data_IF_720509640057
#
_entry.id   IF_720509640057
#
_cell.length_a   1.000
_cell.length_b   1.000
_cell.length_c   1.000
_cell.angle_alpha   90.00
_cell.angle_beta   90.00
_cell.angle_gamma   90.00
#
_symmetry.space_group_name_H-M   'P 1'
#
loop_
_entity.id
_entity.type
_entity.pdbx_description
1 polymer ?
#
# COMPACT_ATOMS: atom_id res chain seq x y z
N UNK A 1 29.67 -4.14 2.30
CA UNK A 1 28.81 -5.36 1.14
C UNK A 1 27.06 -5.67 1.35
N UNK A 2 26.45 -5.76 0.60
CA UNK A 2 24.91 -5.04 0.79
C UNK A 2 24.62 -7.10 1.49
N UNK A 3 23.60 -6.58 2.54
CA UNK A 3 23.45 -8.50 2.99
C UNK A 3 22.06 -8.23 2.35
N UNK A 4 21.93 -9.75 2.99
CA UNK A 4 20.22 -10.47 2.23
C UNK A 4 19.46 -9.22 2.78
N UNK A 5 19.45 -9.02 3.84
CA UNK A 5 18.18 -7.61 4.75
C UNK A 5 18.34 -6.49 3.84
N UNK A 6 19.81 -5.97 3.60
CA UNK A 6 20.01 -4.88 2.63
C UNK A 6 18.73 -4.59 1.40
N UNK A 7 19.31 -5.85 0.91
CA UNK A 7 18.44 -6.25 -0.34
C UNK A 7 16.86 -5.90 -0.51
N UNK A 8 16.37 -6.82 0.55
CA UNK A 8 14.82 -6.81 0.78
C UNK A 8 14.17 -5.59 1.11
N UNK A 9 15.32 -5.07 1.85
CA UNK A 9 14.56 -3.38 2.44
C UNK A 9 14.52 -2.90 1.04
N UNK A 10 15.43 -2.41 0.55
CA UNK A 10 15.80 -2.14 -0.88
C UNK A 10 14.59 -2.58 -1.47
N UNK A 11 14.18 -3.59 -1.56
CA UNK A 11 13.28 -4.37 -2.74
C UNK A 11 12.03 -3.16 -2.26
N UNK A 12 11.87 -3.21 -0.97
CA UNK A 12 10.70 -3.11 -0.59
C UNK A 12 10.40 -1.55 -0.26
N UNK A 13 11.18 -0.73 -0.48
CA UNK A 13 11.47 0.60 -0.74
C UNK A 13 10.79 0.80 -2.02
N UNK A 14 11.38 0.52 -2.69
CA UNK A 14 11.12 0.32 -4.39
C UNK A 14 9.61 0.22 -4.46
N UNK A 15 9.23 -0.84 -4.25
CA UNK A 15 7.55 -1.14 -4.60
C UNK A 15 6.62 -0.20 -3.60
N UNK A 16 7.08 0.45 -1.69
CA UNK A 16 6.77 1.38 -1.53
C UNK A 16 6.19 2.45 -2.40
N UNK A 17 7.34 2.72 -3.20
CA UNK A 17 7.71 4.06 -4.00
C UNK A 17 6.19 3.55 -5.28
N UNK A 18 6.40 2.56 -5.77
CA UNK A 18 5.40 2.03 -6.85
C UNK A 18 3.76 2.10 -6.72
N UNK A 19 3.62 1.71 -5.09
CA UNK A 19 2.15 1.43 -4.42
C UNK A 19 1.69 2.94 -4.05
N UNK A 20 2.92 3.86 -3.74
CA UNK A 20 2.56 5.04 -3.51
C UNK A 20 1.90 6.06 -4.89
N UNK A 21 2.66 5.67 -5.78
CA UNK A 21 2.34 6.29 -7.68
C UNK A 21 1.01 5.58 -7.95
N UNK A 22 0.68 4.92 -7.04
CA UNK A 22 -0.63 3.98 -7.43
C UNK A 22 -1.58 4.75 -6.97
N UNK A 23 -1.16 5.00 -5.23
CA UNK A 23 -2.48 5.43 -4.42
C UNK A 23 -2.77 7.16 -5.49
N UNK A 24 -1.22 7.56 -5.28
CA UNK A 24 -1.30 9.36 -6.11
C UNK A 24 -2.91 8.95 -7.49
N UNK A 25 -2.77 7.91 -8.43
CA UNK A 25 -3.33 8.04 -9.20
C UNK A 25 -4.36 7.05 -9.19
N UNK A 26 -4.89 6.97 -8.21
CA UNK A 26 -6.41 7.04 -7.97
C UNK A 26 -7.36 8.12 -6.74
N UNK A 27 -6.16 8.80 -6.48
CA UNK A 27 -6.20 9.64 -5.87
C UNK A 27 -6.70 10.47 -6.59
N UNK A 28 -6.26 10.71 -7.65
CA UNK A 28 -6.30 12.00 -8.80
C UNK A 28 -7.87 11.37 -9.57
N UNK A 29 -8.29 9.95 -9.68
CA UNK A 29 -9.06 9.65 -10.37
C UNK A 29 -10.46 9.58 -9.45
N UNK A 30 -10.49 9.75 -7.62
CA UNK A 30 -11.22 10.40 -7.00
C UNK A 30 -12.17 11.62 -6.94
N UNK A 31 -10.75 12.56 -7.37
CA UNK A 31 -11.47 13.98 -7.43
C UNK A 31 -12.07 14.17 -9.06
N UNK A 32 -12.09 13.48 -9.55
CA UNK A 32 -13.24 13.58 -11.03
C UNK A 32 -14.12 12.80 -10.54
N UNK A 33 -15.03 11.99 -9.37
CA UNK A 33 -15.86 11.20 -9.17
C UNK A 33 -16.65 12.57 -8.63
N UNK A 34 -17.84 12.22 -8.77
CA UNK A 34 -19.32 12.51 -8.08
C UNK A 34 -18.92 13.00 -6.34
N UNK A 35 -19.78 14.07 -5.24
CA UNK A 35 -19.37 14.10 -4.45
C UNK A 35 -19.48 12.91 -3.52
N UNK A 36 -20.49 12.34 -3.88
CA UNK A 36 -20.69 10.69 -2.63
C UNK A 36 -19.64 10.05 -2.85
N UNK A 37 -19.12 9.58 -4.30
CA UNK A 37 -18.65 8.67 -4.44
C UNK A 37 -17.22 8.89 -3.82
N UNK A 38 -16.48 10.53 -4.23
CA UNK A 38 -15.36 10.98 -3.97
C UNK A 38 -15.15 10.38 -2.20
N UNK A 39 -16.33 11.00 -1.67
CA UNK A 39 -15.68 10.74 0.07
C UNK A 39 -15.58 9.31 -0.08
N UNK A 40 -16.39 8.45 -0.69
CA UNK A 40 -16.21 6.95 -0.12
C UNK A 40 -14.64 6.34 -0.69
N UNK A 41 -14.46 6.92 -2.07
CA UNK A 41 -12.77 6.87 -1.95
C UNK A 41 -11.60 7.63 -1.15
N UNK A 42 -11.74 8.64 -1.35
CA UNK A 42 -11.45 8.94 -0.08
C UNK A 42 -11.06 8.02 1.09
N UNK A 43 -12.28 7.56 1.54
CA UNK A 43 -11.62 6.74 2.76
C UNK A 43 -11.13 5.79 2.35
N UNK A 44 -11.43 5.39 1.56
CA UNK A 44 -10.63 3.82 1.24
C UNK A 44 -9.39 4.06 0.92
N UNK A 45 -8.87 5.38 -0.30
CA UNK A 45 -7.53 5.98 0.08
C UNK A 45 -6.93 6.19 1.26
N UNK A 46 -7.53 6.36 1.92
CA UNK A 46 -6.71 6.81 3.91
C UNK A 46 -6.85 5.10 4.38
N UNK A 47 -8.10 4.50 4.29
CA UNK A 47 -7.17 3.07 4.13
C UNK A 47 -5.91 3.10 4.04
N UNK A 48 -5.68 2.97 2.80
CA UNK A 48 -4.53 2.25 1.76
C UNK A 48 -3.07 3.09 2.34
N UNK A 49 -3.38 4.33 2.61
CA UNK A 49 -2.33 5.01 2.86
C UNK A 49 -1.69 4.64 4.45
N UNK A 50 -2.72 4.16 5.12
CA UNK A 50 -2.61 3.85 6.79
C UNK A 50 -1.90 2.52 6.40
N UNK A 51 -2.29 1.55 5.59
CA UNK A 51 -1.73 0.05 4.84
C UNK A 51 -0.56 0.50 4.86
N UNK A 52 0.39 1.10 4.04
CA UNK A 52 1.40 1.56 3.31
C UNK A 52 2.10 2.18 4.42
N UNK A 53 1.76 2.98 5.67
CA UNK A 53 2.42 4.00 6.42
C UNK A 53 2.80 2.61 7.59
N UNK A 54 2.07 1.74 7.75
CA UNK A 54 2.40 0.79 8.72
C UNK A 54 3.40 -0.13 8.02
N UNK A 55 3.80 -0.58 7.12
CA UNK A 55 4.15 -1.08 6.40
C UNK A 55 5.58 -0.21 6.42
N UNK A 56 6.12 0.72 5.79
CA UNK A 56 7.30 1.38 5.64
C UNK A 56 7.67 1.83 7.24
N UNK A 57 6.91 1.76 8.50
CA UNK A 57 7.42 1.87 9.80
C UNK A 57 8.08 0.50 10.10
N UNK A 58 7.57 -0.63 9.54
CA UNK A 58 7.86 -2.28 9.91
C UNK A 58 9.12 -2.34 9.48
N UNK A 59 9.55 -1.70 7.61
CA UNK A 59 10.90 -1.92 7.34
C UNK A 59 11.34 -1.19 7.41
N UNK A 60 11.39 -0.20 8.31
CA UNK A 60 12.41 0.78 9.13
C UNK A 60 12.64 0.23 10.71
N UNK A 61 12.13 -0.15 10.80
CA UNK A 61 12.00 -1.26 12.60
C UNK A 61 13.11 -2.22 12.36
N UNK A 62 13.38 -3.08 10.60
CA UNK A 62 13.99 -4.12 10.28
C UNK A 62 15.15 -3.50 10.02
N UNK A 63 15.38 -2.43 9.60
CA UNK A 63 16.53 -1.34 8.96
C UNK A 63 17.47 -1.59 10.46
N UNK A 64 16.73 -1.35 11.30
CA UNK A 64 18.01 -0.60 12.67
C UNK A 64 18.04 -1.75 13.46
N UNK A 65 17.17 -2.93 13.69
CA UNK A 65 17.23 -4.06 14.52
C UNK A 65 18.57 -4.87 14.31
N UNK A 66 18.83 -4.98 12.52
CA UNK A 66 19.67 -6.17 12.76
C UNK A 66 19.22 -7.27 12.71
N UNK A 67 20.43 -8.34 12.57
CA UNK A 67 20.03 -9.60 12.46
C UNK A 67 19.38 -10.19 13.04
N UNK A 68 19.12 -10.21 14.44
CA UNK A 68 18.68 -11.52 15.10
C UNK A 68 17.27 -11.89 14.81
N UNK A 69 16.57 -10.67 15.02
CA UNK A 69 14.56 -11.30 14.89
C UNK A 69 14.46 -10.70 12.90
N UNK A 70 15.59 -10.84 12.35
CA UNK A 70 15.14 -10.67 10.79
C UNK A 70 13.74 -11.58 9.88
N UNK A 71 14.41 -12.77 10.37
CA UNK A 71 13.18 -13.55 9.88
C UNK A 71 11.60 -13.66 10.51
N UNK A 72 11.28 -13.10 11.65
CA UNK A 72 10.25 -12.69 11.85
C UNK A 72 9.68 -11.40 11.67
N UNK A 73 10.53 -10.72 11.81
CA UNK A 73 10.05 -9.28 10.79
C UNK A 73 10.07 -9.53 9.46
N UNK A 74 10.31 -10.20 8.60
CA UNK A 74 10.19 -10.46 7.22
C UNK A 74 8.99 -11.11 7.49
N UNK A 75 8.62 -12.08 7.71
CA UNK A 75 7.29 -13.10 7.80
C UNK A 75 5.92 -12.05 7.94
N UNK A 76 6.23 -11.21 9.00
CA UNK A 76 5.26 -9.76 9.57
C UNK A 76 4.93 -8.94 8.57
N UNK A 77 6.35 -8.58 7.44
CA UNK A 77 6.28 -7.58 6.44
C UNK A 77 5.96 -8.35 5.27
N UNK A 78 5.81 -9.92 5.26
CA UNK A 78 5.49 -10.13 4.01
C UNK A 78 3.55 -10.65 3.89
N UNK A 79 3.42 -10.74 5.14
CA UNK A 79 1.60 -10.94 5.44
C UNK A 79 1.45 -9.63 5.31
N UNK A 80 1.53 -8.45 5.79
CA UNK A 80 1.21 -6.91 5.58
C UNK A 80 0.87 -6.61 4.39
N UNK A 81 2.23 -7.18 3.31
CA UNK A 81 2.58 -6.74 2.09
C UNK A 81 1.25 -7.47 1.50
N UNK A 82 1.25 -8.57 1.62
CA UNK A 82 0.31 -9.94 1.03
C UNK A 82 -1.42 -8.82 1.31
N UNK A 83 -2.04 -8.90 2.82
CA UNK A 83 -3.20 -8.14 2.79
C UNK A 83 -3.36 -6.72 2.15
N UNK A 84 -2.26 -5.97 2.04
CA UNK A 84 -2.23 -4.44 1.17
C UNK A 84 -2.21 -4.61 0.32
N UNK A 85 -1.49 -5.67 -1.00
CA UNK A 85 -1.96 -6.44 -2.23
C UNK A 85 -3.46 -6.39 -2.38
N UNK A 86 -3.99 -7.25 -1.71
CA UNK A 86 -5.10 -7.54 -1.63
C UNK A 86 -6.12 -6.47 -1.71
N UNK A 87 -5.58 -5.51 -0.52
CA UNK A 87 -6.93 -4.54 -0.28
C UNK A 87 -6.89 -3.31 -1.68
N UNK A 88 -5.43 -3.19 -2.08
CA UNK A 88 -5.42 -2.14 -3.24
C UNK A 88 -6.14 -2.76 -4.26
N UNK A 89 -6.18 -4.22 -4.62
CA UNK A 89 -7.13 -4.71 -5.76
C UNK A 89 -8.16 -4.54 -5.66
N UNK A 90 -8.61 -4.94 -4.77
CA UNK A 90 -10.07 -4.90 -4.56
C UNK A 90 -10.83 -2.93 -4.68
N UNK A 91 -9.64 -2.13 -4.41
CA UNK A 91 -9.79 -1.02 -4.08
C UNK A 91 -10.11 -0.17 -5.23
N UNK A 92 -9.07 -0.75 -6.17
CA UNK A 92 -9.06 -0.18 -8.01
C UNK A 92 -10.15 -1.36 -8.25
N UNK A 93 -10.31 -2.30 -7.97
CA UNK A 93 -11.48 -2.99 -9.17
C UNK A 93 -12.86 -2.09 -8.56
N UNK A 94 -13.17 -1.75 -7.64
CA UNK A 94 -14.39 -0.70 -7.21
C UNK A 94 -14.34 0.41 -7.63
N UNK A 95 -13.18 1.33 -7.91
CA UNK A 95 -13.23 2.40 -8.30
C UNK A 95 -13.61 2.17 -10.16
N UNK A 96 -12.97 1.11 -10.54
CA UNK A 96 -13.47 0.88 -12.08
C UNK A 96 -14.95 0.53 -11.81
N UNK A 97 -15.88 -0.23 -11.35
CA UNK A 97 -16.92 -1.13 -11.50
C UNK A 97 -17.46 0.07 -10.77
N UNK A 98 -17.77 0.58 -9.30
CA UNK A 98 -18.46 1.70 -8.48
C UNK A 98 -18.46 2.89 -9.43
N UNK A 99 -17.45 3.00 -10.36
CA UNK A 99 -18.00 4.21 -11.24
C UNK A 99 -18.74 4.03 -12.05
N UNK A 100 -18.51 2.81 -12.83
CA UNK A 100 -19.99 2.51 -13.81
C UNK A 100 -21.47 2.26 -13.24
N UNK A 101 -21.74 2.12 -11.98
CA UNK A 101 -22.84 1.87 -11.36
C UNK A 101 -23.41 3.11 -10.84
N UNK A 102 -22.41 4.18 -10.75
CA UNK A 102 -22.76 5.30 -10.21
C UNK A 102 -23.65 6.16 -11.24
N UNK A 103 -23.15 5.66 -12.62
CA UNK A 103 -23.70 6.56 -13.56
C UNK A 103 -25.16 5.68 -14.16
N UNK A 104 -25.80 4.81 -13.74
CA UNK A 104 -26.91 4.38 -14.23
C UNK A 104 -27.84 4.47 -12.81
#
# INVERSE_FOLDING_TARGET
METKEDAYVRKMKAKLDEWNAEIDRLSAKAEHAEAQTKIEYEKRLEELEKKIKGLEDKINVVQDAGGSSWEDFKEGIDNSWEIFKKTLSKTKSEFEHGYKEGKE
#
